data_IF_993792126329
#
_entry.id   IF_993792126329
#
_cell.length_a   1.000
_cell.length_b   1.000
_cell.length_c   1.000
_cell.angle_alpha   90.00
_cell.angle_beta   90.00
_cell.angle_gamma   90.00
#
_symmetry.space_group_name_H-M   'P 1'
#
loop_
_entity.id
_entity.type
_entity.pdbx_description
1 polymer ?
#
# COMPACT_ATOMS: atom_id res chain seq x y z
N UNK A 1 -10.51 -0.95 13.52
CA UNK A 1 -11.21 -0.91 14.89
C UNK A 1 -11.45 -2.40 15.59
N UNK A 2 -10.98 -2.65 17.08
CA UNK A 2 -10.97 -3.31 17.84
C UNK A 2 -9.76 -4.52 17.53
N UNK A 3 -10.30 -5.95 17.53
CA UNK A 3 -9.30 -7.05 17.44
C UNK A 3 -8.94 -7.24 16.17
N UNK A 4 -7.41 -7.17 15.85
CA UNK A 4 -7.01 -7.43 14.46
C UNK A 4 -6.46 -9.30 15.13
N UNK A 5 -6.73 -10.18 14.85
CA UNK A 5 -5.93 -11.54 15.40
C UNK A 5 -5.22 -12.40 14.56
N UNK A 6 -4.91 -13.21 13.94
CA UNK A 6 -4.48 -14.66 13.52
C UNK A 6 -4.74 -13.95 11.76
N UNK A 7 -5.67 -14.25 11.15
CA UNK A 7 -5.97 -13.58 9.31
C UNK A 7 -6.50 -12.59 9.67
N UNK A 8 -7.50 -12.24 10.71
CA UNK A 8 -7.57 -10.30 11.14
C UNK A 8 -6.24 -9.50 11.13
N UNK A 9 -5.38 -10.14 11.43
CA UNK A 9 -3.96 -9.01 11.48
C UNK A 9 -3.29 -9.18 10.13
N UNK A 10 -3.51 -10.44 9.73
CA UNK A 10 -2.49 -10.31 8.36
C UNK A 10 -3.41 -9.69 7.17
N UNK A 11 -4.89 -10.33 6.60
CA UNK A 11 -5.69 -9.99 5.93
C UNK A 11 -5.35 -8.22 5.58
N UNK A 12 -4.88 -7.44 6.25
CA UNK A 12 -4.54 -5.81 6.43
C UNK A 12 -3.19 -5.39 6.01
N UNK A 13 -2.46 -6.59 5.89
CA UNK A 13 -1.05 -5.78 5.77
C UNK A 13 -0.73 -5.64 4.13
N UNK A 14 -1.53 -6.23 2.98
CA UNK A 14 -1.62 -5.77 1.80
C UNK A 14 -2.09 -4.22 1.64
N UNK A 15 -2.90 -3.93 2.60
CA UNK A 15 -3.03 -2.45 2.49
C UNK A 15 -2.01 -0.91 2.51
N UNK A 16 -2.17 -0.34 1.54
CA UNK A 16 -1.33 0.82 1.33
C UNK A 16 -1.25 1.94 2.83
N UNK A 17 -2.44 1.95 3.44
CA UNK A 17 -2.57 2.63 4.77
C UNK A 17 -3.11 1.77 5.51
N UNK A 18 -2.96 1.84 6.78
CA UNK A 18 -3.29 1.24 8.24
C UNK A 18 -3.81 1.96 9.47
N UNK A 19 -5.05 2.52 9.39
CA UNK A 19 -5.80 3.80 10.67
C UNK A 19 -6.78 2.34 11.69
N UNK A 20 -5.66 2.87 12.84
CA UNK A 20 -6.09 2.17 14.10
C UNK A 20 -7.16 3.43 14.87
N UNK A 21 -7.88 2.17 16.00
CA UNK A 21 -8.16 3.14 16.90
C UNK A 21 -7.80 3.20 18.22
N UNK A 22 -7.67 3.44 19.10
CA UNK A 22 -7.18 2.77 20.56
C UNK A 22 -7.51 1.96 21.27
N UNK A 23 -8.60 1.40 20.70
CA UNK A 23 -9.21 0.05 21.03
C UNK A 23 -8.93 -1.04 20.80
N UNK A 24 -7.55 -0.78 19.32
CA UNK A 24 -7.09 -1.77 18.20
C UNK A 24 -6.47 -2.49 18.99
N UNK A 25 -6.17 -4.16 18.73
CA UNK A 25 -5.21 -4.93 19.20
C UNK A 25 -4.54 -5.79 17.87
N UNK A 26 -3.61 -6.16 18.20
CA UNK A 26 -2.99 -6.94 16.87
C UNK A 26 -2.27 -8.05 17.06
N UNK A 27 -2.72 -9.20 16.85
CA UNK A 27 -1.88 -10.49 17.16
C UNK A 27 -1.69 -11.52 16.12
N UNK A 28 -0.15 -11.87 15.99
CA UNK A 28 0.38 -13.11 14.78
C UNK A 28 0.48 -14.32 15.86
N UNK A 29 0.03 -14.69 16.21
CA UNK A 29 -0.48 -15.94 17.18
C UNK A 29 -0.65 -17.34 16.70
N UNK A 30 0.03 -17.34 15.88
CA UNK A 30 0.03 -18.57 14.77
C UNK A 30 0.98 -19.20 15.30
N UNK A 31 2.37 -19.40 15.86
CA UNK A 31 3.21 -20.39 16.59
C UNK A 31 2.30 -20.90 17.82
N UNK A 32 1.80 -19.88 18.21
CA UNK A 32 1.47 -20.26 19.51
C UNK A 32 -0.04 -21.33 19.40
N UNK A 33 -0.49 -21.71 17.96
CA UNK A 33 -1.26 -22.91 17.37
C UNK A 33 -0.34 -23.78 17.10
N UNK A 34 0.92 -23.83 16.59
CA UNK A 34 1.16 -25.06 16.15
C UNK A 34 1.36 -24.83 14.32
N UNK A 35 1.06 -23.48 14.46
CA UNK A 35 1.08 -23.07 12.66
C UNK A 35 1.76 -22.01 12.25
N UNK A 36 2.02 -21.96 10.97
CA UNK A 36 3.07 -20.52 10.38
C UNK A 36 1.85 -19.53 10.42
N UNK A 37 2.52 -18.23 9.86
CA UNK A 37 1.66 -17.14 9.42
C UNK A 37 0.81 -17.78 8.00
N UNK A 38 -0.44 -17.10 7.91
CA UNK A 38 -1.13 -17.41 6.72
C UNK A 38 -1.14 -15.71 6.05
N UNK A 39 -1.87 -15.43 4.60
CA UNK A 39 -2.06 -14.40 3.94
C UNK A 39 -0.90 -13.69 3.25
N UNK A 40 0.00 -14.48 3.45
CA UNK A 40 1.76 -13.54 2.39
C UNK A 40 2.07 -12.96 3.87
N UNK A 41 1.82 -13.09 5.11
CA UNK A 41 2.26 -12.00 6.24
C UNK A 41 4.12 -12.31 5.53
N UNK A 42 4.11 -13.62 5.89
CA UNK A 42 5.70 -13.75 5.85
C UNK A 42 6.49 -12.63 4.81
N UNK A 43 5.68 -12.54 4.04
CA UNK A 43 6.63 -11.37 2.62
C UNK A 43 6.15 -9.87 3.34
N UNK A 44 5.10 -9.53 3.24
CA UNK A 44 4.21 -8.48 3.80
C UNK A 44 5.18 -7.40 5.24
N UNK A 45 4.57 -8.26 6.30
CA UNK A 45 5.05 -7.82 8.12
C UNK A 45 6.60 -7.44 8.05
N UNK A 46 7.71 -8.39 7.49
CA UNK A 46 9.08 -7.59 7.42
C UNK A 46 9.35 -6.77 6.58
N UNK A 47 8.80 -6.41 5.39
CA UNK A 47 8.67 -5.33 4.77
C UNK A 47 7.73 -3.51 5.35
N UNK A 48 6.70 -4.20 6.26
CA UNK A 48 6.59 -3.12 7.11
C UNK A 48 7.28 -2.71 8.19
N UNK A 49 7.46 -3.82 9.24
CA UNK A 49 7.91 -3.54 10.63
C UNK A 49 9.92 -3.85 10.87
N UNK A 50 10.38 -4.37 9.45
CA UNK A 50 11.63 -4.28 9.41
C UNK A 50 11.30 -6.67 9.93
N UNK A 51 12.41 -7.15 9.99
CA UNK A 51 12.48 -8.87 10.04
C UNK A 51 12.07 -8.73 11.28
N UNK A 52 13.32 -7.85 12.27
CA UNK A 52 13.45 -8.69 13.76
C UNK A 52 11.95 -8.12 14.72
N UNK A 53 11.36 -7.36 13.88
CA UNK A 53 9.99 -6.86 14.44
C UNK A 53 9.21 -8.04 14.50
N UNK A 54 9.19 -8.59 12.58
CA UNK A 54 8.25 -9.55 12.11
C UNK A 54 8.15 -10.37 13.49
N UNK A 55 9.61 -11.17 13.44
CA UNK A 55 9.97 -12.07 14.18
C UNK A 55 9.36 -12.25 15.15
N UNK A 56 10.13 -11.14 16.34
CA UNK A 56 9.51 -11.34 17.69
C UNK A 56 7.73 -11.14 17.68
N UNK A 57 7.07 -10.82 16.87
CA UNK A 57 5.32 -10.89 17.32
C UNK A 57 5.08 -12.22 16.50
N UNK A 58 5.53 -12.63 15.68
CA UNK A 58 5.12 -14.09 15.48
C UNK A 58 5.84 -15.65 16.03
N UNK A 59 7.04 -15.00 16.59
CA UNK A 59 7.72 -16.19 17.95
C UNK A 59 7.08 -16.49 19.31
N UNK A 60 6.40 -14.86 19.59
CA UNK A 60 6.16 -14.95 20.63
C UNK A 60 4.54 -14.86 20.90
N UNK A 61 3.91 -14.37 19.22
CA UNK A 61 2.49 -14.73 18.77
C UNK A 61 1.81 -13.60 20.07
N UNK A 62 2.38 -12.82 20.95
CA UNK A 62 1.49 -11.62 22.12
C UNK A 62 0.80 -10.42 20.90
N UNK A 63 -0.36 -10.49 21.89
CA UNK A 63 -0.47 -9.51 21.25
C UNK A 63 -0.77 -7.77 21.68
N UNK A 64 -0.33 -7.05 20.73
CA UNK A 64 0.00 -5.36 21.04
C UNK A 64 -1.54 -4.85 21.13
N UNK A 65 -0.76 -3.44 21.71
CA UNK A 65 -2.38 -2.68 21.62
C UNK A 65 -1.49 -1.61 20.52
N UNK A 66 -2.39 -0.65 20.20
CA UNK A 66 -2.57 -0.08 19.42
C UNK A 66 -1.10 1.47 18.84
N UNK A 67 -0.88 1.60 20.10
CA UNK A 67 0.51 2.62 20.51
C UNK A 67 1.09 2.15 20.03
N UNK A 68 1.60 0.82 20.50
CA UNK A 68 2.57 -0.12 20.30
C UNK A 68 2.59 -0.38 18.38
N UNK A 69 1.76 -0.96 18.02
CA UNK A 69 1.22 -1.22 16.42
C UNK A 69 2.14 0.24 15.86
N UNK A 70 1.55 1.38 16.26
CA UNK A 70 2.03 2.80 15.53
C UNK A 70 3.37 2.66 15.88
N UNK A 71 3.87 2.73 17.31
CA UNK A 71 5.77 2.40 17.31
C UNK A 71 6.28 2.06 16.35
N UNK A 72 5.68 0.71 16.01
CA UNK A 72 5.69 -0.14 15.34
C UNK A 72 6.13 0.27 13.81
N UNK A 73 5.42 1.41 13.12
CA UNK A 73 4.72 1.71 12.09
C UNK A 73 4.19 0.17 11.17
N UNK A 74 3.57 -0.87 11.80
CA UNK A 74 2.45 -1.43 11.83
C UNK A 74 0.87 -0.97 11.29
N UNK A 75 0.50 -0.01 12.32
CA UNK A 75 -0.11 1.34 11.74
C UNK A 75 0.29 2.43 11.28
N UNK A 76 -0.14 3.27 10.43
CA UNK A 76 -0.08 4.47 9.76
C UNK A 76 -0.12 5.95 10.48
N UNK A 77 -1.79 5.64 11.02
CA UNK A 77 -2.68 6.69 12.07
C UNK A 77 -3.58 5.99 13.39
N UNK A 78 -3.37 6.62 14.08
CA UNK A 78 -4.27 6.42 15.09
C UNK A 78 -4.92 7.28 15.56
N UNK A 79 -6.60 6.95 15.59
CA UNK A 79 -7.73 8.49 15.85
C UNK A 79 -8.67 7.61 16.66
N UNK A 80 -9.13 8.54 17.20
CA UNK A 80 -10.22 7.92 18.32
C UNK A 80 -11.23 7.01 17.23
N UNK A 81 -12.54 6.80 17.39
CA UNK A 81 -13.12 5.14 17.18
C UNK A 81 -14.42 5.97 16.58
N UNK A 82 -14.83 7.42 16.94
CA UNK A 82 -15.73 7.93 16.02
C UNK A 82 -15.21 8.53 14.49
N UNK A 83 -13.61 9.03 14.45
CA UNK A 83 -12.99 9.78 13.84
C UNK A 83 -12.54 8.81 12.68
N UNK A 84 -12.65 7.69 12.48
CA UNK A 84 -11.89 6.35 11.90
C UNK A 84 -12.27 6.40 10.46
N UNK A 85 -13.41 6.48 10.32
CA UNK A 85 -13.99 6.83 8.64
C UNK A 85 -13.29 8.35 7.88
N UNK A 86 -13.63 9.23 9.04
CA UNK A 86 -13.36 10.69 8.85
C UNK A 86 -12.20 10.94 8.20
N UNK A 87 -11.28 10.34 9.05
CA UNK A 87 -9.77 10.27 8.49
C UNK A 87 -9.25 9.11 7.42
N UNK A 88 -10.18 8.21 7.14
CA UNK A 88 -10.17 7.57 5.62
C UNK A 88 -10.51 8.55 4.56
N UNK A 89 -11.70 9.13 4.70
CA UNK A 89 -11.97 10.10 3.37
C UNK A 89 -10.98 11.04 3.09
N UNK A 90 -10.68 11.82 4.74
CA UNK A 90 -9.70 12.68 4.10
C UNK A 90 -8.02 12.39 3.47
N UNK A 91 -8.13 11.03 3.75
CA UNK A 91 -6.58 10.60 3.28
C UNK A 91 -6.91 9.97 1.98
N UNK A 92 -7.88 9.47 1.66
CA UNK A 92 -8.87 9.40 0.32
C UNK A 92 -8.76 10.51 -0.73
N UNK A 93 -9.48 11.61 -0.01
CA UNK A 93 -9.68 12.79 -0.93
C UNK A 93 -8.24 13.59 -1.15
N UNK A 94 -7.14 13.51 -0.28
CA UNK A 94 -5.67 13.95 -0.71
C UNK A 94 -5.24 13.15 -1.76
N UNK A 95 -5.40 11.76 -1.80
CA UNK A 95 -5.21 11.20 -3.10
C UNK A 95 -5.89 11.04 -4.37
N UNK A 96 -6.74 10.83 -3.96
CA UNK A 96 -7.53 11.25 -5.26
C UNK A 96 -8.31 12.24 -5.89
N UNK A 97 -8.15 13.84 -5.19
CA UNK A 97 -8.77 15.16 -5.79
C UNK A 97 -7.08 15.73 -5.95
N UNK A 98 -6.23 15.08 -5.70
CA UNK A 98 -4.87 16.31 -5.68
C UNK A 98 -3.80 15.56 -7.10
N UNK A 99 -4.55 14.14 -7.18
CA UNK A 99 -3.47 13.51 -8.08
C UNK A 99 -3.73 12.75 -9.25
N UNK A 100 -3.40 12.56 -10.48
CA UNK A 100 -3.80 11.50 -11.45
C UNK A 100 -3.75 10.22 -11.30
N UNK A 101 -4.97 9.83 -10.89
CA UNK A 101 -5.73 8.71 -10.58
C UNK A 101 -5.12 7.54 -11.50
N UNK A 102 -4.57 7.61 -12.58
CA UNK A 102 -3.55 6.50 -13.35
C UNK A 102 -2.29 6.62 -12.62
N UNK A 103 -1.44 8.02 -12.52
CA UNK A 103 -0.43 7.89 -11.98
C UNK A 103 -0.08 7.03 -10.49
N UNK A 104 -0.81 7.50 -9.81
CA UNK A 104 -1.14 6.59 -7.86
C UNK A 104 -1.00 5.10 -8.03
N UNK A 105 -1.79 4.60 -9.48
CA UNK A 105 -1.89 3.20 -9.65
C UNK A 105 -1.00 2.64 -10.04
N UNK A 106 -0.34 3.59 -10.61
CA UNK A 106 1.04 3.14 -11.44
C UNK A 106 2.10 3.01 -10.34
N UNK A 107 2.39 4.04 -9.52
CA UNK A 107 3.45 4.68 -8.58
C UNK A 107 3.08 3.51 -7.32
N UNK A 108 1.91 3.04 -7.12
CA UNK A 108 1.19 1.77 -6.06
C UNK A 108 2.23 0.51 -6.59
N UNK A 109 1.88 0.25 -7.99
CA UNK A 109 2.24 -1.22 -8.65
C UNK A 109 3.85 -0.81 -8.85
N UNK A 110 4.56 -0.16 -9.04
CA UNK A 110 6.12 -0.26 -9.34
C UNK A 110 6.28 -0.01 -7.64
N UNK A 111 6.25 0.41 -6.47
CA UNK A 111 6.60 0.47 -5.31
C UNK A 111 6.93 -0.93 -5.22
N UNK A 112 5.23 -1.81 -5.08
CA UNK A 112 5.20 -2.98 -4.30
C UNK A 112 5.72 -3.92 -5.03
N UNK A 113 5.98 -3.92 -6.77
CA UNK A 113 6.87 -4.96 -7.55
C UNK A 113 7.86 -4.89 -7.47
N UNK A 114 8.98 -3.97 -7.48
CA UNK A 114 10.10 -2.99 -7.58
C UNK A 114 10.96 -3.38 -6.29
N UNK A 115 9.76 -3.26 -5.18
CA UNK A 115 10.53 -3.55 -3.75
C UNK A 115 11.01 -4.77 -3.61
N UNK A 116 10.84 -5.82 -4.92
CA UNK A 116 11.24 -7.20 -4.50
C UNK A 116 12.27 -7.25 -5.51
N UNK A 117 12.88 -6.29 -6.22
CA UNK A 117 13.90 -6.47 -7.33
C UNK A 117 14.91 -6.32 -6.51
N UNK A 118 16.64 -7.57 -6.95
CA UNK A 118 17.45 -7.57 -6.28
C UNK A 118 18.67 -6.37 -6.83
N UNK A 119 18.09 -5.50 -7.78
CA UNK A 119 18.73 -4.37 -8.61
C UNK A 119 18.31 -3.15 -9.01
N UNK A 120 18.55 -1.91 -8.66
CA UNK A 120 18.01 -0.56 -9.02
C UNK A 120 17.73 -0.63 -10.27
N UNK A 121 18.59 -1.18 -11.17
CA UNK A 121 18.59 -1.05 -12.56
C UNK A 121 18.18 -1.46 -13.27
N UNK A 122 16.61 -2.31 -12.95
CA UNK A 122 15.51 -2.91 -13.29
C UNK A 122 14.47 -1.97 -13.16
N UNK A 123 14.53 -0.93 -11.83
CA UNK A 123 13.80 -0.15 -11.47
C UNK A 123 14.07 1.11 -12.43
N UNK A 124 15.35 1.38 -12.73
CA UNK A 124 15.48 2.54 -13.94
C UNK A 124 14.55 2.13 -14.92
N UNK A 125 14.70 1.18 -16.05
CA UNK A 125 14.68 0.98 -17.25
C UNK A 125 13.40 1.14 -17.03
N UNK A 126 12.30 0.41 -15.70
CA UNK A 126 10.47 0.52 -15.96
C UNK A 126 10.57 1.69 -15.62
N UNK A 127 10.78 2.37 -14.25
CA UNK A 127 10.83 3.83 -14.31
C UNK A 127 10.52 4.70 -15.47
N UNK A 128 11.69 4.49 -16.47
CA UNK A 128 12.16 5.66 -17.73
C UNK A 128 11.30 5.10 -18.69
N UNK A 129 10.82 4.32 -18.81
CA UNK A 129 9.54 3.56 -19.91
C UNK A 129 8.39 4.47 -19.31
N UNK A 130 8.15 4.09 -18.16
CA UNK A 130 6.39 4.85 -17.57
C UNK A 130 6.62 6.22 -17.26
N UNK A 131 7.72 6.96 -17.13
CA UNK A 131 8.00 8.00 -16.80
C UNK A 131 7.55 9.27 -18.54
N UNK A 132 8.47 8.60 -19.56
CA UNK A 132 7.78 8.59 -21.05
C UNK A 132 6.69 8.84 -21.52
N UNK A 133 6.29 7.61 -20.90
CA UNK A 133 5.04 7.32 -21.26
C UNK A 133 3.83 8.30 -20.66
N UNK A 134 4.04 8.75 -19.76
CA UNK A 134 3.09 9.62 -18.69
C UNK A 134 3.11 10.50 -18.60
N UNK A 135 4.68 11.52 -19.17
CA UNK A 135 5.10 12.64 -19.35
C UNK A 135 4.35 13.31 -20.93
N UNK A 136 3.84 11.96 -21.94
CA UNK A 136 3.45 12.68 -23.12
C UNK A 136 1.38 12.43 -22.95
N UNK A 137 1.02 12.10 -21.98
CA UNK A 137 -0.17 12.14 -21.21
C UNK A 137 -0.81 13.90 -21.30
N UNK A 138 -2.23 13.47 -21.12
CA UNK A 138 -3.01 14.64 -20.77
C UNK A 138 -3.06 15.13 -19.00
N UNK A 139 -3.01 13.96 -18.27
CA UNK A 139 -3.02 14.44 -17.15
C UNK A 139 -1.53 15.13 -17.28
N UNK A 140 -0.31 14.73 -17.49
CA UNK A 140 1.04 15.17 -17.32
C UNK A 140 0.90 16.78 -17.48
N UNK A 141 0.14 17.43 -18.90
CA UNK A 141 0.24 18.33 -19.55
C UNK A 141 -0.92 19.10 -18.24
N UNK A 142 -2.03 18.84 -17.94
CA UNK A 142 -2.50 19.49 -16.74
C UNK A 142 -2.04 19.77 -15.55
N UNK A 143 -1.61 18.54 -15.20
CA UNK A 143 -0.36 18.62 -13.73
C UNK A 143 0.29 19.67 -13.81
N UNK A 144 1.09 20.16 -15.30
CA UNK A 144 2.11 21.36 -15.23
C UNK A 144 1.27 22.64 -15.54
N UNK A 145 0.59 22.33 -16.52
CA UNK A 145 -0.76 23.99 -16.57
C UNK A 145 -0.89 24.52 -15.11
N UNK A 146 -1.93 23.72 -14.59
CA UNK A 146 -2.50 23.70 -13.07
C UNK A 146 -1.24 24.25 -11.85
N UNK A 147 -0.12 23.97 -12.23
CA UNK A 147 0.85 24.53 -11.35
C UNK A 147 1.80 25.94 -11.74
N UNK A 148 1.28 26.00 -12.90
CA UNK A 148 1.61 27.38 -13.49
C UNK A 148 0.81 28.53 -13.47
N UNK A 149 -0.87 27.94 -13.57
CA UNK A 149 -1.90 28.76 -13.78
C UNK A 149 -1.86 28.69 -11.63
N UNK A 150 -1.50 28.21 -10.88
CA UNK A 150 -1.62 28.03 -9.08
C UNK A 150 -3.35 28.11 -9.58
N UNK A 151 -3.51 26.65 -10.07
CA UNK A 151 -5.37 26.60 -9.52
C UNK A 151 -5.07 24.86 -9.32
N UNK A 152 -5.97 24.47 -8.89
CA UNK A 152 -6.56 22.66 -8.95
C UNK A 152 -5.96 21.75 -9.99
N UNK A 153 -5.56 20.92 -10.41
CA UNK A 153 -5.60 20.19 -11.24
C UNK A 153 -7.17 19.54 -11.54
N UNK A 154 -6.93 19.05 -12.89
CA UNK A 154 -8.60 18.27 -12.87
C UNK A 154 -8.18 17.09 -14.23
N UNK A 155 -7.75 16.17 -13.23
CA UNK A 155 -7.30 15.08 -14.48
C UNK A 155 -8.32 14.56 -15.16
N UNK A 156 -7.89 13.87 -15.91
CA UNK A 156 -9.41 13.39 -17.27
C UNK A 156 -8.95 11.78 -17.47
N UNK A 157 -7.60 11.24 -17.14
CA UNK A 157 -7.65 9.85 -17.30
C UNK A 157 -8.10 8.77 -16.23
N UNK A 158 -8.28 8.24 -17.02
CA UNK A 158 -9.22 6.86 -16.33
C UNK A 158 -8.13 5.28 -16.48
N UNK A 159 -8.30 5.08 -15.02
CA UNK A 159 -7.48 4.00 -14.88
C UNK A 159 -8.26 2.26 -15.73
N UNK A 160 -9.53 2.47 -15.87
CA UNK A 160 -10.24 1.91 -17.26
C UNK A 160 -9.47 0.95 -18.17
N UNK A 161 -9.05 2.77 -18.73
CA UNK A 161 -8.88 2.99 -20.24
C UNK A 161 -7.44 3.45 -20.76
N UNK A 162 -6.73 4.30 -19.77
CA UNK A 162 -5.69 4.78 -20.17
C UNK A 162 -4.06 4.27 -18.95
N UNK A 163 -4.37 3.29 -18.83
CA UNK A 163 -3.09 1.84 -18.77
C UNK A 163 -2.31 2.18 -19.58
N UNK A 164 -1.00 2.21 -19.50
CA UNK A 164 -0.08 1.63 -20.94
C UNK A 164 -0.10 0.31 -21.19
N UNK A 165 -0.07 -0.43 -22.11
CA UNK A 165 -0.69 -1.84 -22.11
C UNK A 165 0.33 -2.32 -21.99
N UNK A 166 1.43 -2.10 -21.91
CA UNK A 166 2.91 -3.07 -21.48
C UNK A 166 2.58 -2.91 -19.97
N UNK A 167 2.47 -2.46 -19.38
CA UNK A 167 1.98 -2.33 -18.04
C UNK A 167 2.33 -3.80 -17.21
N UNK A 168 3.19 -4.11 -16.36
CA UNK A 168 3.53 -5.52 -15.89
C UNK A 168 2.01 -6.20 -15.05
N UNK A 169 0.89 -5.52 -14.82
CA UNK A 169 -0.01 -5.94 -13.83
C UNK A 169 -1.20 -6.85 -15.14
N UNK A 170 -0.96 -6.68 -15.98
CA UNK A 170 -2.09 -7.02 -17.19
C UNK A 170 -1.96 -8.33 -17.49
N UNK A 171 -0.04 -8.52 -16.96
CA UNK A 171 0.05 -10.00 -17.06
C UNK A 171 -0.61 -10.74 -15.97
N UNK A 172 -1.46 -11.39 -16.18
CA UNK A 172 -2.05 -12.47 -15.29
C UNK A 172 -0.76 -13.62 -14.94
N UNK A 173 0.13 -13.27 -12.92
CA UNK A 173 0.55 -13.68 -12.28
C UNK A 173 -0.06 -15.11 -11.84
N UNK A 174 -1.36 -15.28 -12.23
CA UNK A 174 -2.04 -16.31 -12.06
C UNK A 174 -2.16 -17.34 -13.58
N UNK A 175 -0.97 -17.52 -14.23
CA UNK A 175 -0.99 -18.70 -14.99
C UNK A 175 -1.84 -19.91 -13.97
N UNK A 176 -3.11 -20.45 -14.12
CA UNK A 176 -3.36 -21.48 -13.86
C UNK A 176 -2.70 -22.33 -14.96
N UNK A 177 -1.67 -23.24 -14.08
CA UNK A 177 -0.85 -24.25 -15.32
C UNK A 177 -2.32 -24.83 -15.32
N UNK A 178 -2.56 -25.27 -17.05
CA UNK A 178 -3.64 -26.15 -17.52
C UNK A 178 -3.02 -27.68 -17.44
#
# INVERSE_FOLDING_TARGET
NGAAVGVGATMQLPADIRIATSNSRYGFVFAKRGIVPDGCASWFLPKIIGIPRALELCYSGRVINSDEALKLGLVDYLVEEDQLLDKAFELSDLYLNSSSPVSVAMTRHMIWSLSAEDSPENAHIIESKLINSRGASEDAKEGVMSFLEKRDAKFSNKISSDLPDDFPWRKSIFKADK
#
